data_IF_202771739669
#
_entry.id   IF_202771739669
#
_cell.length_a   1.000
_cell.length_b   1.000
_cell.length_c   1.000
_cell.angle_alpha   90.00
_cell.angle_beta   90.00
_cell.angle_gamma   90.00
#
_symmetry.space_group_name_H-M   'P 1'
#
loop_
_entity.id
_entity.type
_entity.pdbx_description
1 polymer ?
#
# COMPACT_ATOMS: atom_id res chain seq x y z
N UNK A 1 1.46 -12.30 -13.38
CA UNK A 1 -0.47 -11.88 -12.38
C UNK A 1 -0.48 -11.77 -11.36
N UNK A 2 -1.23 -11.23 -10.35
CA UNK A 2 -1.12 -11.17 -8.80
C UNK A 2 -0.58 -12.50 -8.10
N UNK A 3 -0.87 -14.27 -8.69
CA UNK A 3 -0.45 -14.98 -8.02
C UNK A 3 0.94 -14.89 -8.40
N UNK A 4 1.31 -14.95 -9.31
CA UNK A 4 2.79 -14.99 -9.60
C UNK A 4 3.83 -14.39 -8.26
N UNK A 5 2.88 -13.26 -8.28
CA UNK A 5 4.44 -12.23 -7.31
C UNK A 5 3.88 -12.52 -6.14
N UNK A 6 2.67 -13.30 -5.69
CA UNK A 6 2.54 -13.77 -4.31
C UNK A 6 3.43 -14.94 -4.34
N UNK A 7 3.19 -16.32 -5.11
CA UNK A 7 4.07 -17.40 -4.89
C UNK A 7 5.55 -16.49 -4.81
N UNK A 8 6.21 -15.81 -5.76
CA UNK A 8 7.68 -15.15 -5.45
C UNK A 8 7.65 -14.43 -4.18
N UNK A 9 7.39 -13.75 -3.59
CA UNK A 9 7.11 -13.35 -2.69
C UNK A 9 7.47 -14.04 -1.27
N UNK A 10 6.94 -14.74 -1.39
CA UNK A 10 6.21 -15.73 -0.56
C UNK A 10 7.71 -16.95 -0.18
N UNK A 11 8.37 -17.92 -1.21
CA UNK A 11 9.57 -17.91 -1.87
C UNK A 11 10.93 -17.05 -0.92
N UNK A 12 10.31 -15.51 -1.46
CA UNK A 12 12.12 -14.30 -0.99
C UNK A 12 11.37 -14.37 0.65
N UNK A 13 10.48 -14.26 1.14
CA UNK A 13 10.09 -14.03 2.69
C UNK A 13 10.38 -15.00 3.66
N UNK A 14 10.40 -16.54 3.08
CA UNK A 14 10.38 -17.48 3.57
C UNK A 14 12.11 -17.85 3.89
N UNK A 15 12.66 -18.03 2.68
CA UNK A 15 14.02 -17.52 3.05
C UNK A 15 14.41 -16.67 3.92
N UNK A 16 14.64 -15.18 3.65
CA UNK A 16 14.71 -14.01 4.71
C UNK A 16 14.75 -14.44 6.29
N UNK A 17 13.44 -15.40 6.89
CA UNK A 17 13.11 -16.08 7.80
C UNK A 17 13.83 -17.28 8.08
N UNK A 18 14.59 -17.90 7.25
CA UNK A 18 15.54 -19.15 7.68
C UNK A 18 16.70 -18.44 7.62
N UNK A 19 17.72 -17.29 7.44
CA UNK A 19 18.21 -16.73 7.36
C UNK A 19 18.02 -15.70 9.08
N UNK A 20 17.16 -16.02 9.38
CA UNK A 20 17.10 -14.94 11.00
C UNK A 20 16.37 -13.61 10.85
N UNK A 21 16.52 -12.95 9.77
CA UNK A 21 16.29 -11.66 9.08
C UNK A 21 15.35 -10.94 9.53
N UNK A 22 15.35 -9.80 10.34
CA UNK A 22 14.01 -9.01 10.54
C UNK A 22 13.78 -8.79 9.22
N UNK A 23 12.49 -8.76 9.17
CA UNK A 23 11.71 -8.12 7.88
C UNK A 23 11.03 -6.81 7.60
N UNK A 24 11.14 -6.02 6.93
CA UNK A 24 10.13 -4.79 6.75
C UNK A 24 9.66 -4.93 5.59
N UNK A 25 8.39 -5.14 5.30
CA UNK A 25 7.60 -4.93 3.82
C UNK A 25 7.10 -3.16 3.51
N UNK A 26 8.02 -2.56 2.33
CA UNK A 26 8.06 -1.32 1.98
C UNK A 26 7.81 -1.61 0.38
N UNK A 27 7.00 -0.87 0.37
CA UNK A 27 6.52 -0.38 -1.49
C UNK A 27 5.63 0.88 -1.44
N UNK A 28 6.25 1.08 -3.03
CA UNK A 28 5.30 2.33 -3.67
C UNK A 28 4.24 1.94 -4.57
N UNK A 29 3.50 2.65 -4.21
CA UNK A 29 1.75 2.71 -5.49
C UNK A 29 1.86 1.54 -5.60
N UNK A 30 1.36 0.59 -6.71
CA UNK A 30 1.65 -0.75 -6.67
C UNK A 30 2.13 -1.87 -5.69
N UNK A 31 3.32 -1.52 -5.50
CA UNK A 31 4.48 -2.23 -5.04
C UNK A 31 4.32 -2.05 -3.37
N UNK A 32 3.37 -0.65 -3.08
CA UNK A 32 2.70 -0.48 -1.45
C UNK A 32 1.55 -1.22 -1.33
N UNK A 33 0.23 -1.62 -2.33
CA UNK A 33 -0.75 -2.26 -2.32
C UNK A 33 0.01 -3.67 -2.14
N UNK A 34 1.23 -3.76 -2.84
CA UNK A 34 1.14 -5.49 -2.98
C UNK A 34 1.76 -5.76 -1.68
N UNK A 35 2.92 -5.05 -1.19
CA UNK A 35 3.38 -5.01 0.68
C UNK A 35 2.25 -5.34 1.33
N UNK A 36 0.88 -4.59 1.40
CA UNK A 36 -0.07 -4.86 2.39
C UNK A 36 -0.94 -5.89 1.92
N UNK A 37 -0.91 -6.17 0.60
CA UNK A 37 -2.01 -7.35 0.34
C UNK A 37 -1.42 -8.35 1.03
N UNK A 38 0.37 -8.83 0.54
CA UNK A 38 1.17 -10.00 1.20
C UNK A 38 0.99 -10.00 2.63
N UNK A 39 1.07 -9.04 3.48
CA UNK A 39 0.90 -9.05 5.07
C UNK A 39 -0.24 -9.11 5.65
N UNK A 40 -1.87 -9.06 4.52
CA UNK A 40 -3.23 -9.93 5.10
C UNK A 40 -2.71 -11.48 4.52
N UNK A 41 -2.47 -11.82 4.10
CA UNK A 41 -2.14 -13.12 3.71
C UNK A 41 -1.25 -13.80 4.31
N UNK A 42 -0.08 -13.32 4.79
CA UNK A 42 0.49 -14.11 5.61
C UNK A 42 -0.47 -14.18 7.32
N UNK A 43 -0.91 -12.72 7.19
CA UNK A 43 -1.84 -13.34 8.63
C UNK A 43 -2.85 -14.25 8.47
N UNK A 44 -3.52 -14.30 7.36
CA UNK A 44 -5.02 -15.12 7.22
C UNK A 44 -4.08 -16.63 7.29
N UNK A 45 -2.79 -16.82 6.43
CA UNK A 45 -2.18 -18.22 6.48
C UNK A 45 -1.15 -18.56 8.22
N UNK A 46 -1.22 -17.65 9.34
CA UNK A 46 -0.79 -17.93 10.28
C UNK A 46 0.59 -17.79 10.50
N UNK A 47 0.92 -17.38 9.47
CA UNK A 47 2.70 -17.47 8.75
C UNK A 47 3.15 -15.97 10.26
N UNK A 48 4.66 -16.52 10.10
CA UNK A 48 5.33 -15.14 10.92
C UNK A 48 5.35 -13.82 10.25
N UNK A 49 4.66 -12.66 10.92
CA UNK A 49 4.33 -11.50 10.40
C UNK A 49 5.76 -10.71 10.13
N UNK A 50 5.94 -9.93 9.21
CA UNK A 50 6.87 -8.39 9.35
C UNK A 50 6.68 -7.70 10.30
N UNK A 51 7.84 -7.02 10.86
CA UNK A 51 8.31 -5.85 11.78
C UNK A 51 7.33 -5.27 11.64
N UNK A 52 7.12 -4.68 10.52
CA UNK A 52 6.41 -3.10 10.22
C UNK A 52 6.38 -3.02 8.50
N UNK A 53 5.23 -2.57 7.96
CA UNK A 53 4.65 -1.85 6.93
C UNK A 53 4.80 -0.81 6.19
N UNK A 54 5.57 -0.26 5.82
CA UNK A 54 6.23 1.23 4.73
C UNK A 54 5.30 1.36 3.58
N UNK A 55 4.36 2.20 3.83
CA UNK A 55 3.30 2.29 2.02
C UNK A 55 4.00 3.65 1.44
N UNK A 56 4.50 3.41 0.31
CA UNK A 56 4.05 5.27 -0.22
C UNK A 56 3.51 5.26 -1.32
N UNK A 57 2.12 6.00 -1.17
CA UNK A 57 0.88 6.80 -1.67
C UNK A 57 0.01 5.17 -2.84
N UNK A 58 0.15 3.74 -1.72
CA UNK A 58 0.00 2.80 -1.66
C UNK A 58 -1.51 2.74 -2.72
N UNK A 59 -1.16 1.96 -3.89
CA UNK A 59 -2.51 1.41 -4.92
C UNK A 59 -3.46 0.60 -4.00
N UNK A 60 -4.72 0.31 -3.51
CA UNK A 60 -4.66 -0.72 -2.57
C UNK A 60 -6.72 -0.97 -3.06
N UNK A 61 -6.91 -0.02 -3.96
CA UNK A 61 -8.24 -0.83 -4.42
C UNK A 61 -7.90 -0.33 -6.40
N UNK A 62 -8.02 -1.89 -6.62
CA UNK A 62 -8.02 -1.22 -8.31
C UNK A 62 -8.95 -1.55 -9.01
N UNK A 63 -9.85 -0.88 -8.49
CA UNK A 63 -11.06 -0.80 -9.16
C UNK A 63 -11.39 0.42 -9.35
N UNK A 64 -10.88 1.56 -8.66
CA UNK A 64 -10.76 2.96 -8.74
C UNK A 64 -12.38 3.66 -8.65
N UNK A 65 -13.13 2.56 -7.65
CA UNK A 65 -14.51 3.20 -7.65
C UNK A 65 -14.73 4.28 -6.23
N UNK A 66 -14.09 4.65 -5.54
CA UNK A 66 -14.12 5.80 -4.12
C UNK A 66 -14.89 7.14 -5.24
N UNK A 67 -15.83 7.62 -4.51
CA UNK A 67 -16.72 8.67 -4.87
C UNK A 67 -15.82 9.83 -5.27
N UNK A 68 -14.37 9.71 -4.37
CA UNK A 68 -14.01 11.07 -4.29
C UNK A 68 -12.77 11.07 -5.20
N UNK A 69 -12.73 9.90 -6.52
CA UNK A 69 -11.56 10.05 -7.07
C UNK A 69 -11.66 11.07 -8.03
N UNK A 70 -12.82 11.08 -9.09
CA UNK A 70 -13.09 11.87 -9.95
C UNK A 70 -12.89 13.60 -9.48
N UNK A 71 -12.74 14.13 -8.27
CA UNK A 71 -12.58 15.54 -8.51
C UNK A 71 -10.92 15.86 -8.03
N UNK A 72 -10.11 14.61 -7.28
CA UNK A 72 -8.64 14.80 -7.45
C UNK A 72 -7.91 14.88 -8.84
N UNK A 73 -8.54 13.80 -9.87
CA UNK A 73 -8.15 13.44 -11.14
C UNK A 73 -7.67 14.72 -12.07
N UNK A 74 -8.05 15.98 -11.84
CA UNK A 74 -8.04 17.37 -11.89
C UNK A 74 -6.45 18.09 -11.71
N UNK A 75 -6.03 17.40 -10.54
CA UNK A 75 -5.25 17.98 -9.82
C UNK A 75 -3.55 16.89 -9.76
N UNK A 76 -4.21 15.65 -10.78
CA UNK A 76 -3.33 14.17 -10.41
C UNK A 76 -2.51 14.19 -12.28
N UNK A 77 -1.31 14.89 -11.65
CA UNK A 77 -0.79 15.21 -13.33
C UNK A 77 0.51 13.70 -13.69
N UNK A 78 0.37 12.76 -12.66
CA UNK A 78 0.78 11.68 -12.68
C UNK A 78 -0.33 10.46 -12.96
N UNK A 79 -1.52 10.22 -12.73
CA UNK A 79 -1.67 8.93 -12.93
C UNK A 79 -3.60 9.72 -13.56
N UNK A 80 -3.96 8.16 -13.75
CA UNK A 80 -5.69 8.10 -14.62
C UNK A 80 -6.25 6.94 -13.73
N UNK A 81 -7.22 7.45 -13.40
CA UNK A 81 -8.31 6.69 -12.77
C UNK A 81 -8.45 5.09 -13.98
N UNK A 82 -8.64 6.03 -14.66
CA UNK A 82 -8.99 4.95 -16.22
C UNK A 82 -8.21 3.86 -16.28
N UNK A 83 -6.92 4.66 -16.78
CA UNK A 83 -5.58 3.58 -17.12
C UNK A 83 -5.39 3.16 -16.04
N UNK A 84 -5.09 3.06 -14.65
CA UNK A 84 -5.23 2.39 -13.15
C UNK A 84 -6.45 1.01 -13.14
N UNK A 85 -7.56 1.36 -13.71
CA UNK A 85 -8.77 0.50 -13.56
C UNK A 85 -8.54 -0.77 -14.88
N UNK A 86 -7.57 -0.29 -15.52
CA UNK A 86 -7.15 -1.05 -17.15
C UNK A 86 -6.37 -1.65 -16.25
N UNK A 87 -5.33 -1.60 -16.00
CA UNK A 87 -4.13 -2.02 -15.41
C UNK A 87 -4.34 -2.81 -14.41
N UNK A 88 -5.24 -2.69 -13.32
CA UNK A 88 -5.74 -2.98 -11.95
C UNK A 88 -6.12 -4.58 -12.70
N UNK A 89 -7.35 -4.75 -14.11
CA UNK A 89 -7.60 -5.73 -14.08
C UNK A 89 -7.08 -6.70 -14.72
N UNK A 90 -5.53 -6.35 -15.51
CA UNK A 90 -4.66 -7.34 -16.23
C UNK A 90 -3.82 -7.54 -15.06
N UNK A 91 -3.59 -7.28 -13.66
CA UNK A 91 -3.12 -7.30 -12.49
C UNK A 91 -3.98 -8.72 -11.77
N UNK A 92 -5.38 -8.21 -11.59
CA UNK A 92 -5.71 -9.60 -11.30
C UNK A 92 -6.04 -10.49 -12.26
N UNK A 93 -5.59 -10.37 -13.45
CA UNK A 93 -5.73 -11.71 -14.44
C UNK A 93 -7.59 -12.69 -14.12
N UNK A 94 -7.74 -13.47 -13.84
CA UNK A 94 -8.49 -14.49 -13.57
C UNK A 94 -9.25 -14.07 -11.97
N UNK A 95 -8.87 -13.26 -11.41
CA UNK A 95 -9.57 -13.32 -10.03
C UNK A 95 -10.69 -12.12 -10.42
N UNK A 96 -10.94 -11.86 -8.86
CA UNK A 96 -11.91 -11.03 -9.01
C UNK A 96 -11.13 -9.58 -8.22
N UNK A 97 -11.25 -8.54 -9.26
CA UNK A 97 -10.67 -7.15 -9.01
C UNK A 97 -11.14 -6.65 -7.52
N UNK A 98 -11.60 -7.06 -6.70
CA UNK A 98 -11.85 -7.01 -4.94
C UNK A 98 -11.53 -8.11 -4.15
N UNK A 99 -10.93 -9.12 -4.81
CA UNK A 99 -10.26 -10.35 -4.09
C UNK A 99 -8.99 -9.54 -3.17
N UNK A 100 -8.60 -9.08 -1.76
CA UNK A 100 -8.05 -8.96 -1.22
C UNK A 100 -6.56 -9.02 -1.57
N UNK A 101 -6.01 -9.86 -2.21
CA UNK A 101 -5.03 -10.40 -2.52
C UNK A 101 -4.53 -9.13 -3.96
N UNK A 102 -5.36 -8.58 -4.72
CA UNK A 102 -5.43 -7.48 -5.89
C UNK A 102 -5.61 -6.44 -4.83
N UNK A 103 -6.87 -6.14 -4.72
CA UNK A 103 -7.64 -5.22 -3.81
C UNK A 103 -7.07 -5.01 -2.31
N UNK A 104 -6.39 -4.70 -1.55
CA UNK A 104 -5.95 -4.84 -0.15
C UNK A 104 -7.36 -4.22 0.46
N UNK A 105 -7.74 -3.42 -0.10
CA UNK A 105 -8.74 -2.18 1.21
C UNK A 105 -10.10 -3.28 1.12
N UNK A 106 -10.23 -3.83 0.04
CA UNK A 106 -11.30 -5.12 0.82
C UNK A 106 -11.18 -6.03 1.76
N UNK A 107 -9.87 -6.25 2.10
CA UNK A 107 -9.47 -7.26 3.13
C UNK A 107 -9.39 -6.84 4.46
N UNK A 108 -9.10 -7.44 5.84
CA UNK A 108 -9.10 -7.10 7.08
C UNK A 108 -8.08 -6.62 7.43
N UNK A 109 -8.12 -5.36 8.21
CA UNK A 109 -7.38 -4.79 9.34
C UNK A 109 -6.50 -4.99 10.09
N UNK A 110 -7.11 -6.21 10.80
CA UNK A 110 -7.08 -6.58 12.07
C UNK A 110 -5.77 -7.42 12.04
N UNK A 111 -5.18 -7.33 12.94
CA UNK A 111 -3.51 -8.13 13.47
C UNK A 111 -2.50 -7.94 12.35
N UNK A 112 -2.70 -6.97 11.45
CA UNK A 112 -1.61 -6.42 10.69
C UNK A 112 -0.53 -5.68 11.88
N UNK A 113 0.60 -5.58 11.10
CA UNK A 113 2.01 -5.15 11.60
C UNK A 113 1.51 -3.66 11.72
N UNK A 114 2.60 -2.49 12.77
CA UNK A 114 2.57 -1.31 12.53
C UNK A 114 3.07 -0.76 11.44
N UNK A 115 1.84 -0.10 10.78
CA UNK A 115 1.80 0.45 9.48
C UNK A 115 2.41 2.04 9.25
N UNK A 116 3.17 2.60 8.44
CA UNK A 116 3.64 3.43 8.04
C UNK A 116 2.72 4.08 6.94
N UNK A 117 2.07 5.34 6.66
CA UNK A 117 1.53 5.39 4.86
C UNK A 117 2.48 7.00 4.97
N UNK A 118 2.77 7.35 3.34
CA UNK A 118 2.38 8.62 3.01
C UNK A 118 2.10 8.84 2.06
N UNK A 119 1.12 9.64 1.64
CA UNK A 119 0.57 10.30 0.83
C UNK A 119 0.55 11.66 0.38
N UNK A 120 0.26 12.26 -0.80
CA UNK A 120 0.28 12.99 -1.06
C UNK A 120 -1.31 13.96 -1.30
N UNK A 121 -1.72 15.58 -0.87
CA UNK A 121 -2.74 15.24 -1.17
C UNK A 121 -3.33 15.60 -3.06
N UNK A 122 -2.09 15.35 -3.73
CA UNK A 122 -2.21 15.86 -5.14
C UNK A 122 -2.32 14.34 -5.76
N UNK A 123 -2.94 13.66 -5.53
CA UNK A 123 -2.93 12.14 -6.08
C UNK A 123 -4.00 11.68 -5.79
N UNK A 124 -4.75 10.70 -6.86
CA UNK A 124 -6.12 10.15 -7.30
C UNK A 124 -6.25 8.83 -6.08
N UNK A 125 -5.01 8.45 -5.27
CA UNK A 125 -4.80 7.20 -4.88
C UNK A 125 -5.42 8.38 -3.15
N UNK A 126 -4.95 9.47 -2.56
CA UNK A 126 -5.58 9.88 -1.52
C UNK A 126 -6.63 9.89 -0.63
N UNK A 127 -7.88 9.65 -1.41
CA UNK A 127 -9.13 9.18 -0.72
C UNK A 127 -9.07 7.63 -0.30
N UNK A 128 -8.34 6.94 -0.73
CA UNK A 128 -8.58 5.65 -0.10
C UNK A 128 -7.15 5.08 0.43
N UNK A 129 -6.27 5.78 0.54
CA UNK A 129 -5.37 5.92 1.72
C UNK A 129 -6.16 6.51 2.70
N UNK A 130 -6.16 7.30 3.02
CA UNK A 130 -7.38 8.00 3.54
C UNK A 130 -8.45 6.87 4.23
N UNK A 131 -9.19 6.44 3.57
CA UNK A 131 -9.97 5.10 3.66
C UNK A 131 -9.04 4.33 4.61
N UNK A 132 -8.17 3.41 4.05
CA UNK A 132 -6.82 2.60 4.78
C UNK A 132 -6.87 2.99 6.02
N UNK A 133 -6.22 4.31 6.38
CA UNK A 133 -5.71 4.52 7.73
C UNK A 133 -6.55 4.73 8.58
N UNK A 134 -8.09 5.09 8.20
CA UNK A 134 -9.14 5.02 9.35
C UNK A 134 -9.86 3.42 9.62
N UNK A 135 -9.52 2.68 8.19
CA UNK A 135 -9.75 1.26 8.93
C UNK A 135 -9.40 0.33 9.51
N UNK A 136 -7.53 0.64 9.46
CA UNK A 136 -6.63 0.20 10.20
C UNK A 136 -6.81 0.81 11.72
N UNK A 137 -6.80 1.95 12.17
CA UNK A 137 -7.45 2.76 13.03
C UNK A 137 -8.60 1.65 14.14
N UNK A 138 -10.12 1.53 13.20
CA UNK A 138 -10.95 0.64 13.78
C UNK A 138 -10.61 -0.42 13.73
N UNK A 139 -9.73 -1.10 13.56
CA UNK A 139 -9.43 -2.38 13.41
C UNK A 139 -8.39 -2.47 14.86
N UNK A 140 -7.93 -1.29 16.01
CA UNK A 140 -6.52 -1.68 16.77
C UNK A 140 -5.50 -1.63 15.54
N UNK A 141 -5.03 -1.53 14.52
CA UNK A 141 -3.87 -1.50 14.24
C UNK A 141 -3.24 -0.18 14.16
N UNK A 142 -1.89 -0.44 14.52
CA UNK A 142 -1.16 0.98 14.67
C UNK A 142 -1.01 1.58 13.29
N UNK A 143 -1.37 2.79 13.04
CA UNK A 143 -1.04 3.13 11.57
C UNK A 143 -0.71 4.67 11.53
N UNK A 144 0.10 4.96 10.74
CA UNK A 144 0.84 6.58 11.11
C UNK A 144 0.77 6.78 9.58
N UNK A 145 -0.78 8.27 9.33
CA UNK A 145 -0.88 8.60 8.01
C UNK A 145 0.37 10.21 7.91
N UNK A 146 1.00 10.05 6.93
CA UNK A 146 1.60 11.51 7.02
C UNK A 146 1.28 12.15 5.70
N UNK A 147 0.40 13.16 5.60
CA UNK A 147 0.00 13.69 4.24
C UNK A 147 0.90 14.63 4.25
N UNK A 148 1.40 15.13 2.85
CA UNK A 148 2.05 15.99 2.34
C UNK A 148 0.91 16.96 0.91
N UNK A 149 1.22 18.13 1.81
CA UNK A 149 -0.15 18.95 1.15
C UNK A 149 0.38 19.54 0.03
N UNK A 150 -0.16 19.79 -1.01
CA UNK A 150 0.11 19.82 -2.80
C UNK A 150 1.15 18.81 -3.06
N UNK A 151 1.47 18.12 -2.19
CA UNK A 151 2.53 16.78 -2.98
C UNK A 151 2.02 15.79 -3.74
N UNK A 152 2.34 15.60 -4.65
CA UNK A 152 1.98 14.15 -6.02
C UNK A 152 2.36 12.91 -5.44
N UNK A 153 1.82 11.94 -6.21
CA UNK A 153 2.56 10.39 -6.18
C UNK A 153 3.41 10.04 -6.28
N UNK A 154 3.64 9.25 -4.66
CA UNK A 154 5.01 8.83 -4.50
C UNK A 154 6.05 10.14 -4.48
N UNK A 155 5.39 11.35 -3.71
CA UNK A 155 6.62 12.21 -3.68
C UNK A 155 7.86 12.20 -2.74
N UNK A 156 7.52 11.04 -1.36
CA UNK A 156 9.11 10.64 -0.89
C UNK A 156 9.91 9.96 -1.76
N UNK A 157 9.77 9.81 -3.06
CA UNK A 157 10.60 9.25 -3.65
C UNK A 157 11.73 10.12 -5.13
N UNK A 158 10.87 11.73 -4.90
CA UNK A 158 11.61 12.65 -5.41
C UNK A 158 12.62 13.18 -4.55
N UNK A 159 13.48 13.91 -4.66
CA UNK A 159 14.34 14.46 -4.64
C UNK A 159 13.88 16.13 -4.25
N UNK A 160 13.11 16.21 -3.20
CA UNK A 160 12.44 17.25 -2.45
C UNK A 160 12.52 17.60 -1.08
N UNK A 161 12.68 18.88 -0.44
CA UNK A 161 12.72 18.74 1.24
C UNK A 161 11.88 18.03 1.94
N UNK A 162 10.38 17.84 1.36
CA UNK A 162 9.77 17.16 2.19
C UNK A 162 9.82 15.60 2.48
N UNK A 163 10.55 15.27 1.25
CA UNK A 163 11.57 13.43 1.47
C UNK A 163 11.87 13.43 2.70
N UNK A 164 12.85 14.45 2.99
CA UNK A 164 13.55 14.22 4.21
C UNK A 164 13.30 13.38 5.45
N UNK A 165 11.72 14.11 5.80
CA UNK A 165 11.22 13.90 7.21
C UNK A 165 10.68 12.65 6.84
N UNK A 166 10.56 12.11 5.58
CA UNK A 166 9.80 10.69 5.20
C UNK A 166 10.90 9.68 5.20
N UNK A 167 12.24 9.85 4.58
CA UNK A 167 13.40 9.32 5.33
C UNK A 167 13.64 8.89 6.64
N UNK A 168 13.54 10.08 7.32
CA UNK A 168 13.88 9.91 9.03
C UNK A 168 13.09 9.34 9.57
N UNK A 169 11.83 9.40 9.22
CA UNK A 169 10.43 8.54 9.63
C UNK A 169 10.66 6.39 9.47
N UNK A 170 11.05 6.49 8.01
CA UNK A 170 11.43 5.10 7.74
C UNK A 170 12.91 4.71 8.53
N UNK A 171 13.64 5.72 8.62
CA UNK A 171 15.08 4.89 9.25
C UNK A 171 14.68 4.31 10.73
N UNK A 172 13.78 5.34 11.46
CA UNK A 172 13.60 5.60 12.86
C UNK A 172 12.50 4.74 13.69
N UNK A 173 11.55 4.81 12.39
CA UNK A 173 10.07 3.92 13.03
C UNK A 173 9.28 4.90 13.51
N UNK A 174 7.92 4.69 13.61
CA UNK A 174 6.76 5.74 14.38
C UNK A 174 5.88 4.73 15.73
#
# INVERSE_FOLDING_TARGET
TCLDAFHFLQEVYAEALREGKRVILMGDSSGGGLALAFAESLRDNGDPMPERLVLLSPWIDVTMTNPAIPSMEENDFILSAYGLAGLGKLWAGEMDVRDSRVSPLYGSMTGLPPTLIFCGTDEILHPDITLLHEKMKAAGTKSRLVIGDGLWHVFPSFDIPERNTCIDMIATGF
#
